data_IF_390900819768
#
_entry.id   IF_390900819768
#
_cell.length_a   1.000
_cell.length_b   1.000
_cell.length_c   1.000
_cell.angle_alpha   90.00
_cell.angle_beta   90.00
_cell.angle_gamma   90.00
#
_symmetry.space_group_name_H-M   'P 1'
#
loop_
_entity.id
_entity.type
_entity.pdbx_description
1 polymer ?
#
# COMPACT_ATOMS: atom_id res chain seq x y z
N UNK A 1 -55.98 -40.54 13.66
CA UNK A 1 -55.40 -39.64 13.32
C UNK A 1 -55.41 -38.26 13.49
N UNK A 2 -56.60 -38.22 12.72
CA UNK A 2 -57.15 -36.82 12.44
C UNK A 2 -58.03 -35.64 13.54
N UNK A 3 -58.28 -36.85 14.95
CA UNK A 3 -59.19 -36.39 15.66
C UNK A 3 -58.53 -35.51 16.71
N UNK A 4 -56.80 -35.84 16.61
CA UNK A 4 -56.10 -35.17 18.15
C UNK A 4 -55.33 -33.91 17.82
N UNK A 5 -55.62 -33.60 16.55
CA UNK A 5 -55.29 -32.05 16.00
C UNK A 5 -56.13 -31.16 16.47
N UNK A 6 -57.43 -31.51 15.79
CA UNK A 6 -58.71 -31.03 16.02
C UNK A 6 -58.83 -30.27 17.41
N UNK A 7 -58.99 -31.34 18.48
CA UNK A 7 -59.27 -31.26 19.54
C UNK A 7 -58.11 -29.87 20.36
N UNK A 8 -56.94 -30.24 19.70
CA UNK A 8 -55.56 -29.09 19.91
C UNK A 8 -55.82 -27.57 19.48
N UNK A 9 -56.77 -27.65 18.50
CA UNK A 9 -56.98 -25.74 18.15
C UNK A 9 -58.24 -25.84 18.98
N UNK A 10 -59.30 -26.41 19.18
CA UNK A 10 -60.41 -26.00 19.89
C UNK A 10 -60.75 -25.52 21.17
N UNK A 11 -59.38 -26.41 22.32
CA UNK A 11 -58.90 -26.18 23.56
C UNK A 11 -58.40 -24.52 23.45
N UNK A 12 -57.46 -23.95 22.23
CA UNK A 12 -57.45 -22.38 22.76
C UNK A 12 -58.34 -21.75 21.85
N UNK A 13 -59.71 -21.64 21.82
CA UNK A 13 -60.71 -21.23 21.37
C UNK A 13 -61.41 -21.03 22.71
N UNK A 14 -61.65 -21.88 23.43
CA UNK A 14 -62.56 -22.38 24.31
C UNK A 14 -61.78 -21.54 25.60
N UNK A 15 -60.61 -21.06 25.94
CA UNK A 15 -60.43 -20.66 26.61
C UNK A 15 -60.20 -19.07 26.48
N UNK A 16 -61.01 -18.43 26.44
CA UNK A 16 -60.99 -17.31 25.60
C UNK A 16 -61.69 -16.46 26.74
N UNK A 17 -60.61 -16.08 28.13
CA UNK A 17 -61.37 -14.90 28.96
C UNK A 17 -61.55 -13.64 28.23
N UNK A 18 -62.47 -12.13 28.50
CA UNK A 18 -62.55 -11.28 27.64
C UNK A 18 -61.09 -10.85 27.53
N UNK A 19 -60.53 -10.63 28.79
CA UNK A 19 -58.95 -10.14 29.23
C UNK A 19 -57.88 -10.63 27.91
N UNK A 20 -57.48 -12.13 27.62
CA UNK A 20 -56.75 -12.74 26.67
C UNK A 20 -57.28 -11.93 25.58
N UNK A 21 -58.59 -11.56 25.04
CA UNK A 21 -58.64 -11.41 23.39
C UNK A 21 -58.31 -9.98 23.43
N UNK A 22 -58.47 -8.62 24.75
CA UNK A 22 -57.83 -7.97 24.66
C UNK A 22 -56.46 -7.63 24.62
N UNK A 23 -55.95 -8.89 25.38
CA UNK A 23 -54.39 -8.78 24.87
C UNK A 23 -53.81 -9.03 23.67
N UNK A 24 -54.24 -10.32 23.40
CA UNK A 24 -54.04 -10.27 21.43
C UNK A 24 -54.11 -9.59 20.62
N UNK A 25 -55.14 -8.27 20.72
CA UNK A 25 -56.01 -7.12 19.99
C UNK A 25 -54.98 -5.57 20.25
N UNK A 26 -54.06 -6.03 22.08
CA UNK A 26 -53.18 -4.79 21.91
C UNK A 26 -51.80 -5.57 21.51
N UNK A 27 -51.68 -6.52 21.50
CA UNK A 27 -50.41 -7.32 20.87
C UNK A 27 -50.39 -7.15 19.44
N UNK A 28 -51.43 -7.55 18.66
CA UNK A 28 -51.39 -7.06 17.27
C UNK A 28 -51.37 -6.20 16.72
N UNK A 29 -51.91 -4.89 17.17
CA UNK A 29 -51.96 -3.68 17.33
C UNK A 29 -50.30 -2.81 17.48
N UNK A 30 -50.05 -3.35 18.53
CA UNK A 30 -48.08 -3.29 18.56
C UNK A 30 -47.64 -3.28 17.80
N UNK A 31 -47.26 -4.76 17.22
CA UNK A 31 -46.48 -5.21 16.09
C UNK A 31 -47.18 -4.58 14.92
N UNK A 32 -48.54 -3.68 14.80
CA UNK A 32 -48.46 -3.55 13.19
C UNK A 32 -48.23 -2.11 13.13
N UNK A 33 -48.32 -1.62 14.55
CA UNK A 33 -47.57 -0.07 14.96
C UNK A 33 -46.19 -0.30 14.75
N UNK A 34 -45.61 -0.90 15.08
CA UNK A 34 -44.19 -1.36 15.19
C UNK A 34 -43.54 -1.50 13.36
N UNK A 35 -43.97 -2.61 13.07
CA UNK A 35 -43.83 -2.43 11.26
C UNK A 35 -43.91 -1.32 10.91
N UNK A 36 -45.08 -0.49 10.73
CA UNK A 36 -45.01 0.54 10.23
C UNK A 36 -43.86 1.83 10.71
N UNK A 37 -44.13 1.68 12.12
CA UNK A 37 -42.46 2.19 12.24
C UNK A 37 -41.56 2.17 11.86
N UNK A 38 -41.00 1.20 11.92
CA UNK A 38 -39.75 0.23 11.11
C UNK A 38 -39.67 0.65 9.57
N UNK A 39 -41.02 0.49 8.93
CA UNK A 39 -41.27 0.72 7.03
C UNK A 39 -40.76 2.50 7.28
N UNK A 40 -41.66 3.10 7.97
CA UNK A 40 -41.26 4.50 7.73
C UNK A 40 -40.18 5.46 8.17
N UNK A 41 -39.78 4.32 9.27
CA UNK A 41 -38.50 4.76 9.51
C UNK A 41 -36.92 4.50 8.49
N UNK A 42 -37.21 3.80 7.63
CA UNK A 42 -37.12 2.97 6.49
C UNK A 42 -36.69 3.52 5.36
N UNK A 43 -38.02 3.85 5.08
CA UNK A 43 -38.34 4.85 4.22
C UNK A 43 -37.98 6.31 4.29
N UNK A 44 -37.99 7.25 5.26
CA UNK A 44 -37.57 8.09 5.33
C UNK A 44 -36.38 8.78 5.61
N UNK A 45 -35.20 7.25 5.86
CA UNK A 45 -33.96 7.09 5.53
C UNK A 45 -33.31 6.86 4.82
N UNK A 46 -34.47 7.20 3.71
CA UNK A 46 -34.03 6.62 1.85
C UNK A 46 -33.68 8.18 1.87
N UNK A 47 -32.65 9.01 2.04
CA UNK A 47 -31.70 9.72 1.58
C UNK A 47 -31.35 9.52 0.64
N UNK A 48 -31.91 10.60 -0.46
CA UNK A 48 -31.72 10.64 -1.70
C UNK A 48 -29.90 10.98 -2.34
N UNK A 49 -29.40 9.96 -1.53
CA UNK A 49 -27.94 10.05 -1.92
C UNK A 49 -27.84 9.22 -3.81
N UNK A 50 -26.92 10.60 -3.76
CA UNK A 50 -26.73 10.37 -5.63
C UNK A 50 -26.40 8.89 -6.04
N UNK A 51 -27.03 8.37 -7.23
CA UNK A 51 -26.87 6.88 -7.84
C UNK A 51 -24.99 6.58 -7.37
N UNK A 52 -24.72 5.13 -6.62
CA UNK A 52 -23.38 5.06 -6.76
C UNK A 52 -23.30 4.58 -7.89
N UNK A 53 -21.76 4.64 -8.42
CA UNK A 53 -21.98 3.97 -9.60
C UNK A 53 -22.31 2.58 -10.31
N UNK A 54 -22.17 1.90 -11.33
CA UNK A 54 -22.95 1.04 -11.62
C UNK A 54 -21.46 -0.39 -11.07
N UNK A 55 -21.95 -1.54 -11.02
CA UNK A 55 -21.15 -1.92 -11.28
C UNK A 55 -21.17 -3.99 -11.46
N UNK A 56 -19.96 -4.83 -11.33
CA UNK A 56 -20.75 -6.19 -11.29
C UNK A 56 -21.08 -6.75 -10.23
N UNK A 57 -22.01 -7.56 -10.08
CA UNK A 57 -22.93 -8.10 -9.27
C UNK A 57 -21.55 -9.52 -8.61
N UNK A 58 -21.75 -9.44 -7.34
CA UNK A 58 -20.53 -10.53 -6.62
C UNK A 58 -21.17 -11.49 -6.14
N UNK A 59 -20.71 -12.54 -5.75
CA UNK A 59 -20.81 -13.64 -4.42
C UNK A 59 -21.20 -12.84 -3.28
N UNK A 60 -22.24 -13.53 -2.15
CA UNK A 60 -22.39 -13.03 -1.09
C UNK A 60 -20.85 -13.44 -0.26
N UNK A 61 -20.43 -12.30 0.36
CA UNK A 61 -19.12 -12.52 1.50
C UNK A 61 -17.60 -12.13 0.77
N UNK A 62 -17.93 -12.71 -0.60
CA UNK A 62 -16.78 -12.93 -1.47
C UNK A 62 -16.50 -11.62 -2.01
N UNK A 63 -17.67 -11.02 -2.50
CA UNK A 63 -18.15 -9.91 -3.71
C UNK A 63 -16.92 -10.27 -4.88
N UNK A 64 -16.76 -9.78 -5.83
CA UNK A 64 -16.09 -10.01 -7.22
C UNK A 64 -14.31 -11.06 -7.30
N UNK A 65 -14.25 -11.18 -5.85
CA UNK A 65 -12.55 -11.62 -5.83
C UNK A 65 -12.68 -13.31 -6.67
N UNK A 66 -13.30 -14.10 -6.71
CA UNK A 66 -13.47 -15.32 -7.48
C UNK A 66 -13.61 -15.04 -8.93
N UNK A 67 -14.00 -13.71 -9.63
CA UNK A 67 -13.97 -13.78 -10.73
C UNK A 67 -13.03 -13.64 -11.51
N UNK A 68 -11.96 -12.94 -10.61
CA UNK A 68 -10.89 -12.21 -10.60
C UNK A 68 -9.83 -13.22 -11.41
N UNK A 69 -9.13 -13.46 -12.48
CA UNK A 69 -8.01 -13.78 -13.22
C UNK A 69 -6.62 -13.34 -12.71
N UNK A 70 -5.72 -13.93 -13.42
CA UNK A 70 -4.32 -13.14 -12.90
C UNK A 70 -3.81 -11.73 -13.26
N UNK A 71 -4.74 -11.46 -14.83
CA UNK A 71 -4.54 -10.23 -15.37
C UNK A 71 -5.53 -9.01 -14.70
N UNK A 72 -5.73 -8.97 -13.41
CA UNK A 72 -6.54 -7.59 -13.12
C UNK A 72 -6.30 -6.55 -14.25
N UNK A 73 -5.72 -6.11 -14.58
CA UNK A 73 -5.82 -4.35 -14.64
C UNK A 73 -6.50 -4.53 -16.98
N UNK A 74 -6.36 -6.19 -17.38
CA UNK A 74 -7.54 -6.44 -18.50
C UNK A 74 -8.54 -6.96 -17.79
N UNK A 75 -8.73 -7.46 -16.71
CA UNK A 75 -9.98 -8.01 -16.40
C UNK A 75 -10.65 -6.46 -16.09
N UNK A 76 -9.92 -5.17 -15.44
CA UNK A 76 -10.70 -4.17 -15.01
C UNK A 76 -11.29 -3.17 -16.20
N UNK A 77 -10.15 -3.42 -17.43
CA UNK A 77 -10.84 -3.09 -18.67
C UNK A 77 -12.11 -3.89 -19.21
N UNK A 78 -11.96 -5.00 -19.67
CA UNK A 78 -13.45 -5.89 -19.62
C UNK A 78 -14.51 -5.18 -19.18
N UNK A 79 -14.25 -5.16 -17.52
CA UNK A 79 -15.52 -4.64 -16.99
C UNK A 79 -15.78 -3.04 -17.43
N UNK A 80 -14.80 -2.22 -17.54
CA UNK A 80 -15.05 -0.84 -17.92
C UNK A 80 -16.07 -0.82 -19.25
N UNK A 81 -15.58 -1.61 -20.64
CA UNK A 81 -16.19 -1.34 -21.34
C UNK A 81 -17.72 -2.18 -21.53
N UNK A 82 -18.36 -2.83 -20.06
CA UNK A 82 -19.52 -3.61 -19.83
C UNK A 82 -20.08 -2.08 -18.89
N UNK A 83 -19.77 -1.21 -18.35
CA UNK A 83 -20.22 -0.79 -17.07
C UNK A 83 -19.97 1.04 -16.73
N UNK A 84 -18.87 1.40 -17.87
CA UNK A 84 -18.62 2.35 -18.64
C UNK A 84 -16.94 3.03 -17.45
N UNK A 85 -17.06 4.31 -17.77
CA UNK A 85 -14.87 4.57 -17.44
C UNK A 85 -15.32 4.93 -15.79
N UNK A 86 -16.57 4.59 -15.68
CA UNK A 86 -16.87 4.49 -13.59
C UNK A 86 -17.38 3.62 -13.22
N UNK A 87 -17.07 2.67 -12.25
CA UNK A 87 -17.85 1.52 -11.50
C UNK A 87 -17.33 1.26 -10.75
N UNK A 88 -17.79 0.19 -9.60
CA UNK A 88 -17.74 0.01 -8.76
C UNK A 88 -17.77 -1.41 -8.29
N UNK A 89 -16.69 -2.02 -7.84
CA UNK A 89 -16.16 -3.35 -7.36
C UNK A 89 -16.05 -3.85 -6.11
N UNK A 90 -17.06 -4.90 -5.51
CA UNK A 90 -16.45 -5.65 -4.47
C UNK A 90 -15.71 -6.44 -4.15
N UNK A 91 -14.44 -6.31 -3.40
CA UNK A 91 -13.91 -7.11 -3.47
C UNK A 91 -13.43 -7.50 -2.05
N UNK A 92 -13.89 -8.77 -1.59
CA UNK A 92 -14.78 -9.12 -0.13
C UNK A 92 -15.46 -8.03 0.54
N UNK A 93 -15.17 -8.06 1.36
CA UNK A 93 -15.40 -6.59 2.18
C UNK A 93 -15.49 -4.95 2.37
N UNK A 94 -14.95 -4.94 0.93
CA UNK A 94 -14.02 -3.65 0.58
C UNK A 94 -14.82 -3.36 -0.96
N UNK A 95 -14.82 -2.09 -0.55
CA UNK A 95 -15.64 -1.44 -1.95
C UNK A 95 -14.67 -0.89 -2.74
N UNK A 96 -14.10 -1.25 -4.00
CA UNK A 96 -12.81 -0.41 -5.00
C UNK A 96 -14.04 0.62 -5.82
N UNK A 97 -13.60 1.53 -5.95
CA UNK A 97 -14.25 1.95 -7.82
C UNK A 97 -12.72 2.37 -8.04
N UNK A 98 -13.54 1.49 -9.42
CA UNK A 98 -12.52 1.76 -10.55
C UNK A 98 -12.76 2.71 -11.75
N UNK A 99 -11.98 3.65 -12.16
CA UNK A 99 -12.07 5.02 -12.76
C UNK A 99 -10.90 4.38 -14.23
N UNK A 100 -11.52 4.48 -15.51
CA UNK A 100 -10.37 4.22 -16.60
C UNK A 100 -10.85 5.21 -17.72
N UNK A 101 -11.14 6.82 -17.21
CA UNK A 101 -11.28 7.71 -18.53
C UNK A 101 -10.06 8.66 -18.29
N UNK A 102 -9.78 9.13 -18.67
CA UNK A 102 -8.82 10.43 -18.56
C UNK A 102 -8.95 11.52 -17.61
N UNK A 103 -10.35 12.12 -18.33
CA UNK A 103 -10.98 13.48 -17.60
C UNK A 103 -11.57 13.01 -16.07
N UNK A 104 -11.86 11.62 -15.87
CA UNK A 104 -12.25 11.56 -14.68
C UNK A 104 -11.15 11.29 -14.08
N UNK A 105 -9.87 10.82 -14.45
CA UNK A 105 -8.09 10.13 -13.71
C UNK A 105 -8.11 11.87 -13.23
N UNK A 106 -8.34 12.37 -14.56
CA UNK A 106 -8.15 14.13 -13.94
C UNK A 106 -8.57 14.77 -12.77
N UNK A 107 -9.76 14.59 -12.62
CA UNK A 107 -10.72 15.09 -11.56
C UNK A 107 -10.28 14.73 -10.63
N UNK A 108 -10.00 13.11 -10.54
CA UNK A 108 -10.24 12.39 -8.77
C UNK A 108 -8.24 13.10 -8.69
N UNK A 109 -7.04 13.28 -9.21
CA UNK A 109 -5.91 13.09 -9.09
C UNK A 109 -5.20 14.16 -9.09
N UNK A 110 -5.82 15.64 -9.75
CA UNK A 110 -5.55 16.44 -9.62
C UNK A 110 -6.72 17.90 -9.16
N UNK A 111 -7.86 17.78 -9.94
CA UNK A 111 -9.11 18.75 -9.01
C UNK A 111 -9.55 18.33 -8.06
N UNK A 112 -9.42 17.23 -7.35
CA UNK A 112 -9.87 16.42 -5.81
C UNK A 112 -8.98 16.14 -5.55
N UNK A 113 -7.53 16.22 -6.04
CA UNK A 113 -6.13 15.68 -5.17
C UNK A 113 -6.35 15.16 -3.73
N UNK A 114 -6.77 16.66 -2.66
CA UNK A 114 -6.66 16.43 -1.66
C UNK A 114 -7.89 15.89 -0.87
N UNK A 115 -8.81 15.44 -1.99
CA UNK A 115 -10.21 14.27 -1.50
C UNK A 115 -9.56 12.55 -1.15
N UNK A 116 -8.68 12.47 -2.76
CA UNK A 116 -8.32 11.07 -2.77
C UNK A 116 -6.97 11.03 -2.29
N UNK A 117 -6.37 12.08 -1.69
CA UNK A 117 -5.05 11.79 -1.31
C UNK A 117 -4.34 10.72 -0.86
N UNK A 118 -5.19 10.38 0.31
CA UNK A 118 -5.23 8.35 1.46
C UNK A 118 -4.73 7.17 0.31
N UNK A 119 -4.11 6.55 1.03
CA UNK A 119 -4.03 5.10 0.77
C UNK A 119 -4.46 4.52 1.57
N UNK A 120 -4.70 3.29 0.95
CA UNK A 120 -5.74 1.54 1.71
C UNK A 120 -4.09 0.75 0.98
N UNK A 121 -3.02 0.85 2.42
CA UNK A 121 -1.74 -0.29 1.71
C UNK A 121 -2.34 -1.38 2.32
N UNK A 122 -1.79 -2.33 1.78
CA UNK A 122 -1.87 -3.61 2.19
C UNK A 122 -1.13 -3.96 3.72
N UNK A 123 -1.58 -4.74 4.51
CA UNK A 123 -0.82 -4.97 5.57
C UNK A 123 0.65 -5.18 5.83
N UNK A 124 1.36 -6.19 4.35
CA UNK A 124 2.73 -6.18 4.10
C UNK A 124 3.32 -4.81 4.13
N UNK A 125 2.52 -4.08 3.41
CA UNK A 125 3.31 -2.41 2.57
C UNK A 125 3.48 -1.69 4.36
N UNK A 126 2.41 -1.73 5.04
CA UNK A 126 2.20 -1.36 6.47
C UNK A 126 3.78 -2.17 7.28
N UNK A 127 3.81 -2.67 7.03
CA UNK A 127 4.84 -3.99 8.16
C UNK A 127 6.19 -3.14 7.62
N UNK A 128 6.48 -3.12 6.13
CA UNK A 128 7.52 -2.28 5.45
C UNK A 128 8.08 -0.95 5.82
N UNK A 129 7.15 -0.67 5.89
CA UNK A 129 7.35 1.09 5.49
C UNK A 129 6.73 1.93 7.38
N UNK A 130 7.36 0.99 8.43
CA UNK A 130 7.26 1.23 9.73
C UNK A 130 5.78 1.97 10.14
N UNK A 131 4.92 0.92 9.91
CA UNK A 131 3.13 1.50 10.06
C UNK A 131 3.06 2.78 8.72
N UNK A 132 3.28 3.01 7.50
CA UNK A 132 2.98 3.96 7.23
C UNK A 132 4.02 5.47 7.46
N UNK A 133 5.33 5.34 7.33
CA UNK A 133 5.71 6.69 7.92
C UNK A 133 6.61 7.11 6.33
N UNK A 134 6.65 6.62 5.26
CA UNK A 134 7.55 6.92 4.23
C UNK A 134 6.02 7.27 3.21
N UNK A 135 6.88 8.33 1.77
CA UNK A 135 6.26 9.01 1.39
C UNK A 135 5.03 7.98 0.51
N UNK A 136 5.48 7.01 -0.13
CA UNK A 136 4.22 6.23 -0.78
C UNK A 136 2.83 5.75 0.22
N UNK A 137 3.01 5.65 1.51
CA UNK A 137 1.37 4.60 2.38
C UNK A 137 1.33 5.13 2.81
N UNK A 138 2.34 6.58 3.39
CA UNK A 138 1.43 7.56 4.12
C UNK A 138 0.02 8.09 4.05
N UNK A 139 -0.47 8.54 4.95
CA UNK A 139 -1.73 9.07 4.66
C UNK A 139 -1.59 10.66 4.97
N UNK A 140 -2.39 11.40 3.33
CA UNK A 140 -2.36 12.76 3.68
C UNK A 140 -2.20 13.56 4.49
N UNK A 141 -1.15 14.78 5.15
CA UNK A 141 -1.42 15.61 6.09
C UNK A 141 0.09 16.54 6.23
N UNK A 142 0.18 16.78 7.56
CA UNK A 142 1.62 17.51 6.91
C UNK A 142 3.22 16.84 7.14
N UNK A 143 2.85 15.74 7.62
CA UNK A 143 4.30 14.63 7.51
C UNK A 143 4.11 14.31 5.90
N UNK A 144 3.07 14.01 5.49
CA UNK A 144 3.68 13.24 4.05
C UNK A 144 3.77 14.97 3.55
N UNK A 145 3.22 15.73 3.37
CA UNK A 145 3.21 17.08 2.81
C UNK A 145 5.12 17.32 3.09
N UNK A 146 5.70 17.26 4.19
CA UNK A 146 6.75 17.53 4.89
C UNK A 146 7.83 16.63 4.14
N UNK A 147 7.45 15.11 4.14
CA UNK A 147 8.50 14.11 3.57
C UNK A 147 8.36 14.62 2.26
N UNK A 148 7.46 14.39 1.45
CA UNK A 148 6.99 14.81 -0.05
C UNK A 148 8.02 16.13 -0.64
N UNK A 149 8.01 17.05 0.17
CA UNK A 149 8.79 18.24 0.14
C UNK A 149 10.24 18.00 -0.17
N UNK A 150 10.92 17.60 1.39
CA UNK A 150 12.29 17.05 1.06
C UNK A 150 12.49 16.08 0.03
N UNK A 151 11.92 15.02 -0.75
CA UNK A 151 12.22 14.45 -1.67
C UNK A 151 12.35 14.91 -2.93
N UNK A 152 11.49 15.95 -3.09
CA UNK A 152 11.29 16.30 -4.45
C UNK A 152 12.38 17.63 -4.59
N UNK A 153 12.75 18.48 -3.13
CA UNK A 153 13.48 19.86 -3.50
C UNK A 153 14.59 18.80 -3.11
N UNK A 154 15.07 18.40 -1.99
CA UNK A 154 16.15 17.67 -1.68
C UNK A 154 17.17 16.59 -2.15
N UNK A 155 15.76 15.58 -2.23
CA UNK A 155 16.34 14.15 -3.47
C UNK A 155 16.14 14.34 -4.46
N UNK A 156 15.20 14.69 -5.33
CA UNK A 156 15.12 15.20 -6.89
C UNK A 156 15.18 15.76 -7.15
N UNK A 157 16.23 17.23 -6.79
CA UNK A 157 16.39 18.26 -7.70
C UNK A 157 17.35 17.83 -8.52
N UNK A 158 17.51 18.91 -9.67
CA UNK A 158 18.22 18.73 -10.61
C UNK A 158 19.71 18.84 -9.74
N UNK A 159 20.04 19.69 -9.48
CA UNK A 159 21.46 20.00 -8.85
C UNK A 159 22.02 18.79 -7.82
N UNK A 160 20.89 17.57 -7.09
CA UNK A 160 21.44 16.13 -6.46
C UNK A 160 21.37 14.99 -7.23
N UNK A 161 20.48 15.33 -8.14
CA UNK A 161 20.63 14.29 -9.68
C UNK A 161 22.21 14.70 -10.29
N UNK A 162 22.24 15.59 -10.35
CA UNK A 162 23.64 15.52 -11.04
C UNK A 162 24.77 15.38 -10.36
N UNK A 163 24.74 15.61 -9.14
CA UNK A 163 25.37 15.16 -8.06
C UNK A 163 25.54 13.96 -8.15
N UNK A 164 24.80 13.11 -8.38
CA UNK A 164 24.71 11.46 -8.50
C UNK A 164 25.05 11.23 -9.58
N UNK A 165 25.16 11.50 -10.84
CA UNK A 165 25.19 11.31 -12.35
C UNK A 165 26.47 9.88 -12.34
N UNK A 166 27.70 10.29 -11.68
CA UNK A 166 28.65 9.42 -11.34
C UNK A 166 28.28 7.94 -11.10
N UNK A 167 27.51 8.00 -10.25
CA UNK A 167 27.00 6.81 -9.71
C UNK A 167 26.28 5.95 -10.60
N UNK A 168 25.42 6.30 -11.20
CA UNK A 168 24.44 5.77 -12.15
C UNK A 168 25.20 5.55 -13.42
N UNK A 169 26.20 6.12 -14.15
CA UNK A 169 26.83 5.89 -14.97
C UNK A 169 27.92 5.30 -14.81
N UNK A 170 28.62 4.52 -13.93
CA UNK A 170 29.19 3.57 -13.20
C UNK A 170 28.31 2.23 -13.45
N UNK A 171 27.04 1.90 -12.89
CA UNK A 171 26.06 1.15 -13.00
C UNK A 171 25.90 0.55 -14.51
N UNK A 172 25.68 1.83 -15.36
CA UNK A 172 25.43 1.49 -16.92
C UNK A 172 26.65 0.78 -17.26
N UNK A 173 27.76 1.38 -16.97
CA UNK A 173 29.32 0.90 -17.39
C UNK A 173 29.44 -0.60 -17.36
N UNK A 174 29.24 -0.83 -15.94
CA UNK A 174 28.93 -2.02 -15.45
C UNK A 174 28.40 -3.11 -16.29
N UNK A 175 27.29 -2.38 -16.90
CA UNK A 175 26.64 -3.59 -17.24
C UNK A 175 26.48 -3.44 -18.91
N UNK A 176 27.26 -3.11 -19.07
CA UNK A 176 27.56 -3.08 -20.75
C UNK A 176 29.05 -3.40 -20.70
N UNK A 177 29.66 -3.17 -19.65
CA UNK A 177 31.20 -4.48 -19.86
C UNK A 177 30.14 -6.05 -19.61
N UNK A 178 29.41 -6.13 -18.94
CA UNK A 178 28.76 -7.83 -18.64
C UNK A 178 27.89 -8.30 -20.09
N UNK A 179 27.44 -7.31 -20.31
CA UNK A 179 27.13 -7.59 -21.79
C UNK A 179 28.28 -8.30 -23.14
N UNK A 180 29.42 -7.59 -22.78
CA UNK A 180 30.71 -7.52 -23.87
C UNK A 180 31.49 -8.78 -23.12
N UNK A 181 31.20 -9.02 -21.43
CA UNK A 181 32.25 -10.41 -21.31
C UNK A 181 31.15 -11.56 -21.83
N UNK A 182 29.99 -11.67 -22.40
CA UNK A 182 28.86 -12.68 -22.33
C UNK A 182 28.47 -12.62 -24.05
N UNK A 183 29.66 -11.79 -24.92
CA UNK A 183 29.26 -12.08 -26.15
C UNK A 183 29.20 -13.63 -26.77
N UNK A 184 28.13 -13.57 -27.83
CA UNK A 184 27.49 -14.87 -28.24
C UNK A 184 27.23 -15.74 -27.27
N UNK A 185 26.84 -15.25 -26.53
CA UNK A 185 25.66 -15.50 -25.56
C UNK A 185 23.91 -14.61 -25.24
N UNK A 186 23.31 -15.50 -25.16
CA UNK A 186 22.01 -15.20 -25.36
C UNK A 186 21.56 -14.58 -23.96
N UNK A 187 21.35 -13.15 -23.74
CA UNK A 187 21.07 -12.06 -22.65
C UNK A 187 19.45 -12.07 -22.62
N UNK A 188 18.98 -11.64 -21.63
CA UNK A 188 17.87 -11.40 -20.81
C UNK A 188 18.33 -9.61 -20.51
N UNK A 189 17.45 -8.88 -21.87
CA UNK A 189 17.41 -7.74 -21.44
C UNK A 189 16.63 -6.53 -20.54
N UNK A 190 15.48 -7.62 -20.36
CA UNK A 190 14.83 -7.11 -18.98
C UNK A 190 14.95 -7.14 -17.65
N UNK A 191 15.53 -8.54 -17.39
CA UNK A 191 16.37 -9.04 -16.43
C UNK A 191 17.74 -8.06 -16.08
N UNK A 192 18.57 -7.84 -17.17
CA UNK A 192 19.65 -6.62 -17.10
C UNK A 192 19.56 -5.37 -16.81
N UNK A 193 18.32 -4.56 -17.70
CA UNK A 193 17.89 -3.03 -17.21
C UNK A 193 16.96 -3.17 -15.47
N UNK A 194 16.89 -4.19 -15.25
CA UNK A 194 15.91 -4.23 -14.14
C UNK A 194 17.12 -4.41 -13.08
N UNK A 195 18.18 -5.40 -12.64
CA UNK A 195 19.21 -5.05 -12.52
C UNK A 195 19.96 -3.87 -12.33
N UNK A 196 20.32 -3.03 -13.66
CA UNK A 196 21.00 -1.83 -13.68
C UNK A 196 20.60 -1.01 -12.84
N UNK A 197 18.74 -0.90 -13.28
CA UNK A 197 18.38 0.09 -12.66
C UNK A 197 18.32 0.12 -11.03
N UNK A 198 17.86 -1.13 -10.64
CA UNK A 198 17.83 -1.41 -8.89
C UNK A 198 19.24 -1.08 -8.44
N UNK A 199 20.30 -1.30 -9.19
CA UNK A 199 21.83 -0.97 -8.41
C UNK A 199 21.88 0.57 -8.95
N UNK A 200 21.38 1.11 -9.77
CA UNK A 200 21.34 2.24 -10.06
C UNK A 200 20.60 3.12 -9.08
N UNK A 201 19.93 2.89 -8.75
CA UNK A 201 18.79 3.27 -7.24
C UNK A 201 19.36 2.97 -6.15
N UNK A 202 20.23 2.07 -5.48
CA UNK A 202 20.74 1.68 -4.87
C UNK A 202 22.12 2.49 -4.28
N UNK A 203 22.72 2.56 -5.79
CA UNK A 203 24.02 3.66 -5.11
C UNK A 203 23.38 5.18 -5.15
N UNK A 204 22.48 5.65 -5.87
CA UNK A 204 22.07 6.98 -5.34
C UNK A 204 21.62 6.98 -3.79
N UNK A 205 21.27 5.95 -3.05
CA UNK A 205 20.75 6.04 -1.84
C UNK A 205 21.83 5.62 -0.62
N UNK A 206 22.65 4.71 -1.41
CA UNK A 206 23.55 4.75 -0.15
C UNK A 206 25.09 5.03 -0.54
N UNK A 207 25.09 5.75 -1.27
CA UNK A 207 26.73 5.62 -2.35
C UNK A 207 27.49 5.05 -1.87
N UNK A 208 28.61 5.42 -1.25
CA UNK A 208 29.66 4.55 -1.37
C UNK A 208 29.81 3.89 0.27
N UNK A 209 28.67 3.96 1.04
CA UNK A 209 27.95 3.14 2.02
C UNK A 209 28.76 1.79 2.39
N UNK A 210 28.35 1.18 0.90
CA UNK A 210 28.40 -0.33 0.71
C UNK A 210 29.66 -0.73 -0.33
N UNK A 211 30.54 -0.04 -0.58
CA UNK A 211 31.82 -0.15 -0.78
C UNK A 211 32.44 -1.12 -0.09
N UNK A 212 33.26 -2.12 -0.90
CA UNK A 212 34.33 -3.33 -0.27
C UNK A 212 33.32 -4.46 -0.21
N UNK A 213 34.36 -5.96 0.25
CA UNK A 213 33.82 -6.89 -0.13
C UNK A 213 32.25 -7.41 1.37
N UNK A 214 32.40 -6.23 2.12
CA UNK A 214 31.56 -6.48 3.17
C UNK A 214 30.37 -5.91 2.94
N UNK A 215 30.74 -4.61 2.31
CA UNK A 215 29.61 -4.17 1.75
C UNK A 215 28.49 -4.08 0.76
N UNK A 216 29.30 -5.12 -0.51
CA UNK A 216 29.15 -5.57 -1.24
C UNK A 216 28.32 -6.72 -0.79
N UNK A 217 28.29 -7.72 -0.12
CA UNK A 217 27.99 -8.49 0.82
C UNK A 217 26.50 -8.01 1.43
N UNK A 218 26.22 -6.86 1.99
CA UNK A 218 25.38 -6.21 2.94
C UNK A 218 24.22 -6.01 1.80
N UNK A 219 24.83 -5.16 0.78
CA UNK A 219 24.01 -4.51 -0.24
C UNK A 219 23.25 -6.13 -0.77
N UNK A 220 23.83 -6.80 -1.40
CA UNK A 220 23.20 -8.08 -1.82
C UNK A 220 22.22 -8.49 -0.92
N UNK A 221 22.26 -8.75 0.55
CA UNK A 221 21.55 -9.01 1.27
C UNK A 221 20.29 -8.50 1.50
N UNK A 222 20.58 -6.84 1.77
CA UNK A 222 19.33 -6.08 1.59
C UNK A 222 18.79 -6.12 0.36
N UNK A 223 19.16 -6.04 -0.80
CA UNK A 223 18.55 -6.25 -2.63
C UNK A 223 17.41 -7.55 -2.50
N UNK A 224 18.06 -8.98 -1.79
CA UNK A 224 17.22 -9.77 -1.17
C UNK A 224 15.93 -9.70 -0.39
N UNK A 225 16.62 -9.37 1.02
CA UNK A 225 15.21 -9.18 1.37
C UNK A 225 14.41 -8.29 1.23
N UNK A 226 14.31 -7.24 0.35
CA UNK A 226 13.97 -5.87 -0.14
C UNK A 226 12.64 -6.47 -1.44
N UNK A 227 13.21 -7.65 -2.08
CA UNK A 227 12.88 -8.22 -3.17
C UNK A 227 11.75 -9.38 -2.32
N UNK A 228 12.19 -10.17 -0.75
CA UNK A 228 11.08 -11.08 -0.47
C UNK A 228 9.72 -9.82 -0.27
N UNK A 229 10.36 -8.83 0.23
CA UNK A 229 9.28 -7.85 1.02
C UNK A 229 7.98 -7.35 -0.18
N UNK A 230 8.62 -7.63 -1.46
CA UNK A 230 8.04 -7.72 -2.28
C UNK A 230 6.70 -8.13 -2.75
N UNK A 231 7.42 -9.17 -2.81
CA UNK A 231 6.42 -10.58 -3.25
C UNK A 231 5.62 -10.68 -2.50
N UNK A 232 6.06 -10.28 -0.71
CA UNK A 232 4.86 -10.20 0.30
C UNK A 232 3.44 -8.68 -0.18
N UNK A 233 4.08 -8.38 -0.21
CA UNK A 233 2.99 -7.03 -1.33
C UNK A 233 1.95 -7.18 -2.17
N UNK A 234 3.05 -7.97 -3.14
CA UNK A 234 2.23 -8.08 -4.14
C UNK A 234 1.24 -9.39 -4.12
N UNK A 235 1.36 -10.52 -3.20
CA UNK A 235 0.84 -11.34 -2.85
C UNK A 235 -0.60 -10.95 -1.93
N UNK A 236 -2.21 -11.53 -3.16
CA UNK A 236 -2.84 -11.68 -2.61
C UNK A 236 -3.28 -11.76 -0.89
N UNK A 237 -4.20 -11.08 -0.28
CA UNK A 237 -3.98 -11.29 1.03
C UNK A 237 -5.82 -11.25 1.74
N UNK A 238 -5.83 -12.42 2.21
CA UNK A 238 -7.14 -12.54 2.91
C UNK A 238 -7.74 -11.26 3.65
N UNK A 239 -6.35 -11.12 5.02
CA UNK A 239 -6.69 -10.24 5.90
C UNK A 239 -6.82 -8.56 5.36
N UNK A 240 -6.51 -8.21 4.19
CA UNK A 240 -6.61 -6.70 3.46
C UNK A 240 -8.26 -6.90 2.93
N UNK A 241 -8.87 -8.03 2.62
CA UNK A 241 -10.15 -7.74 2.06
C UNK A 241 -10.80 -7.64 3.02
N UNK A 242 -11.08 -9.18 4.86
CA UNK A 242 -11.85 -9.19 5.21
C UNK A 242 -11.37 -8.45 6.97
N UNK A 243 -11.54 -7.17 6.89
CA UNK A 243 -11.06 -6.68 8.49
C UNK A 243 -10.95 -7.68 9.49
N UNK A 244 -12.37 -8.99 9.64
CA UNK A 244 -13.03 -9.21 10.85
C UNK A 244 -11.54 -10.55 11.22
N UNK A 245 -11.19 -11.06 9.56
CA UNK A 245 -9.90 -12.01 9.48
C UNK A 245 -8.93 -11.72 9.64
N UNK A 246 -8.49 -10.10 9.96
CA UNK A 246 -7.07 -9.47 10.11
C UNK A 246 -6.23 -9.86 10.98
N UNK A 247 -7.07 -10.16 12.43
CA UNK A 247 -6.06 -11.10 13.44
C UNK A 247 -5.65 -12.16 13.58
N UNK A 248 -5.72 -12.94 12.43
CA UNK A 248 -5.54 -14.07 12.55
C UNK A 248 -4.53 -14.20 11.77
N UNK A 249 -4.13 -13.49 10.78
CA UNK A 249 -2.90 -13.38 9.65
C UNK A 249 -3.08 -14.73 9.31
N UNK A 250 -4.12 -14.91 8.58
CA UNK A 250 -4.30 -16.28 8.25
C UNK A 250 -3.11 -17.20 6.94
N UNK A 251 -2.44 -15.95 5.97
CA UNK A 251 -1.88 -16.55 5.47
C UNK A 251 -0.04 -16.28 5.28
N UNK A 252 0.05 -15.70 7.33
CA UNK A 252 1.12 -15.30 7.56
C UNK A 252 2.25 -14.01 6.97
N UNK A 253 0.98 -13.50 6.03
CA UNK A 253 1.65 -12.28 5.66
C UNK A 253 2.35 -11.18 6.19
N UNK A 254 1.67 -10.97 7.69
CA UNK A 254 2.07 -10.01 8.58
C UNK A 254 3.27 -10.32 8.68
N UNK A 255 3.36 -11.68 9.72
CA UNK A 255 4.61 -11.91 9.99
C UNK A 255 5.77 -12.45 9.63
N UNK A 256 5.84 -12.45 8.25
CA UNK A 256 6.79 -12.64 7.09
C UNK A 256 7.51 -11.50 7.10
N UNK A 257 6.85 -10.49 6.96
CA UNK A 257 7.02 -9.08 6.32
C UNK A 257 7.47 -8.40 7.89
N UNK A 258 7.38 -8.57 9.02
CA UNK A 258 7.53 -8.55 10.48
C UNK A 258 9.25 -9.13 10.74
N UNK A 259 9.25 -10.25 10.36
CA UNK A 259 10.62 -11.25 10.21
C UNK A 259 11.79 -10.69 9.44
N UNK A 260 11.36 -10.20 7.28
CA UNK A 260 12.24 -9.66 6.93
C UNK A 260 12.29 -8.18 7.65
N UNK A 261 11.59 -7.39 8.05
CA UNK A 261 12.06 -6.06 8.68
C UNK A 261 13.21 -6.45 10.18
N UNK A 262 13.12 -7.26 10.71
CA UNK A 262 14.41 -7.35 11.63
C UNK A 262 15.43 -8.08 11.44
N UNK A 263 15.71 -8.39 9.84
CA UNK A 263 17.21 -8.37 9.31
C UNK A 263 17.26 -6.97 8.33
N UNK A 264 15.68 -6.59 8.06
CA UNK A 264 16.57 -4.96 7.49
C UNK A 264 17.18 -4.20 8.18
N UNK A 265 16.62 -3.98 9.50
CA UNK A 265 17.07 -3.05 10.08
C UNK A 265 18.69 -2.98 10.77
N UNK A 266 18.96 -4.23 11.22
CA UNK A 266 20.49 -4.06 11.86
C UNK A 266 21.07 -3.70 10.48
N UNK A 267 20.78 -4.04 9.49
CA UNK A 267 21.52 -3.27 7.99
C UNK A 267 21.68 -1.42 8.24
N UNK A 268 20.18 -1.36 8.16
CA UNK A 268 20.03 0.21 8.12
C UNK A 268 20.80 0.79 9.40
N UNK A 269 20.60 0.29 10.77
CA UNK A 269 21.25 0.58 11.53
C UNK A 269 23.10 0.95 10.73
N UNK A 270 23.52 -0.30 10.86
CA UNK A 270 24.93 -0.48 10.65
C UNK A 270 25.43 0.84 9.09
N UNK A 271 24.64 0.99 8.40
CA UNK A 271 24.77 1.77 7.28
C UNK A 271 24.81 3.34 8.03
N UNK A 272 23.77 3.63 8.70
CA UNK A 272 23.68 5.00 8.97
C UNK A 272 24.64 5.23 10.08
N UNK A 273 24.93 4.44 11.20
CA UNK A 273 25.60 4.73 12.26
C UNK A 273 27.55 4.95 11.40
N UNK A 274 27.54 4.03 10.49
CA UNK A 274 28.80 4.41 9.65
C UNK A 274 28.97 5.53 8.78
N UNK A 275 27.96 5.87 8.42
CA UNK A 275 27.91 7.23 7.96
C UNK A 275 28.00 8.46 8.40
N UNK A 276 27.58 8.26 9.61
CA UNK A 276 27.29 9.32 10.86
C UNK A 276 28.96 9.59 11.64
N UNK A 277 29.40 8.52 11.52
CA UNK A 277 30.91 8.24 12.00
C UNK A 277 31.70 8.96 11.39
N UNK A 278 31.37 8.67 10.29
CA UNK A 278 32.34 9.08 8.86
C UNK A 278 32.00 10.94 8.61
N UNK A 279 31.24 11.83 8.95
CA UNK A 279 30.78 12.79 8.75
C UNK A 279 31.58 13.91 10.07
N UNK A 280 31.43 13.39 11.65
CA UNK A 280 32.42 13.25 12.29
C UNK A 280 33.92 13.70 12.24
N UNK A 281 34.35 13.01 11.43
CA UNK A 281 35.93 13.09 11.53
C UNK A 281 36.39 14.22 10.70
N UNK A 282 35.24 14.62 9.97
CA UNK A 282 35.63 15.73 8.52
C UNK A 282 35.25 17.57 8.81
N UNK A 283 35.16 17.80 10.37
CA UNK A 283 35.38 19.21 10.28
C UNK A 283 36.43 19.99 10.24
N UNK A 284 37.50 18.90 10.17
CA UNK A 284 38.41 20.00 10.03
C UNK A 284 39.42 20.03 8.25
N UNK A 285 39.15 21.03 7.63
CA UNK A 285 40.54 21.69 6.88
C UNK A 285 40.17 21.34 5.44
N UNK A 286 39.40 20.43 4.89
CA UNK A 286 39.82 20.58 3.41
C UNK A 286 38.13 21.60 2.56
N UNK A 287 38.85 22.21 1.65
CA UNK A 287 37.88 22.86 0.82
C UNK A 287 36.68 21.53 -0.39
N UNK A 288 36.01 22.77 -0.68
CA UNK A 288 35.26 21.80 -1.81
C UNK A 288 35.80 21.12 -2.75
N UNK A 289 35.99 19.76 -2.56
CA UNK A 289 35.57 18.58 -3.25
C UNK A 289 34.51 18.26 -3.86
N UNK A 290 34.01 18.40 -4.81
CA UNK A 290 32.53 17.93 -5.08
C UNK A 290 31.88 16.37 -4.50
N UNK A 291 32.00 16.81 -3.01
CA UNK A 291 31.08 15.21 -2.21
C UNK A 291 30.07 14.52 -3.18
N UNK A 292 30.73 13.24 -3.44
CA UNK A 292 29.26 12.37 -3.80
C UNK A 292 28.16 12.58 -2.78
N UNK A 293 27.39 13.62 -3.25
CA UNK A 293 25.67 13.48 -2.56
C UNK A 293 24.94 12.13 -2.45
N UNK A 294 25.26 11.22 -1.90
CA UNK A 294 23.89 10.48 -1.94
C UNK A 294 22.44 10.63 -1.14
N UNK A 295 21.71 9.85 -1.61
CA UNK A 295 20.62 10.59 -0.08
C UNK A 295 20.56 10.13 1.22
N UNK A 296 21.34 9.13 1.45
CA UNK A 296 22.00 9.36 2.91
C UNK A 296 22.21 10.20 3.55
N UNK A 297 23.22 10.95 2.82
CA UNK A 297 23.75 11.92 3.15
C UNK A 297 22.26 13.24 3.75
N UNK A 298 21.82 13.46 2.68
CA UNK A 298 21.00 14.57 2.68
C UNK A 298 20.23 14.27 3.92
N UNK A 299 19.31 13.05 4.01
CA UNK A 299 18.27 12.65 4.98
C UNK A 299 19.11 13.07 6.43
N UNK A 300 20.61 12.40 7.02
CA UNK A 300 20.73 12.91 7.68
C UNK A 300 21.20 14.37 8.43
N UNK A 301 21.81 15.02 7.06
CA UNK A 301 21.48 16.16 7.63
C UNK A 301 20.84 17.35 7.64
N UNK A 302 19.16 16.80 6.80
CA UNK A 302 18.11 17.15 7.22
C UNK A 302 17.87 17.46 8.61
N UNK A 303 18.02 15.78 9.24
CA UNK A 303 17.96 15.58 10.65
C UNK A 303 18.62 16.39 11.34
N UNK A 304 19.79 16.12 11.21
CA UNK A 304 20.63 17.68 11.96
C UNK A 304 20.52 18.72 12.28
N UNK A 305 20.00 19.32 11.11
CA UNK A 305 19.51 20.64 11.51
C UNK A 305 18.09 20.74 12.56
N UNK A 306 18.43 21.09 13.75
CA UNK A 306 17.58 21.02 14.98
C UNK A 306 17.35 22.72 14.52
N UNK A 307 15.35 22.41 14.71
CA UNK A 307 14.58 23.57 14.66
C UNK A 307 14.20 24.57 13.73
N UNK A 308 14.40 23.25 12.49
CA UNK A 308 13.15 23.49 11.09
C UNK A 308 12.05 22.59 11.09
N UNK A 309 10.92 23.71 10.44
CA UNK A 309 10.16 22.61 9.89
C UNK A 309 10.21 21.58 9.51
N UNK A 310 11.38 21.12 9.03
CA UNK A 310 11.88 20.00 8.30
C UNK A 310 12.48 19.10 8.75
N UNK A 311 12.81 18.64 9.87
CA UNK A 311 12.87 17.28 11.04
C UNK A 311 12.36 16.07 10.55
N UNK A 312 13.15 15.36 10.27
CA UNK A 312 13.11 13.60 10.09
C UNK A 312 12.86 12.84 11.11
N UNK A 313 11.99 12.20 11.40
CA UNK A 313 12.41 10.88 12.61
C UNK A 313 13.49 10.11 11.75
N UNK A 314 14.06 9.52 12.63
CA UNK A 314 14.67 8.24 12.05
C UNK A 314 14.23 7.21 11.63
N UNK A 315 12.63 6.62 11.76
CA UNK A 315 11.63 5.82 11.20
C UNK A 315 11.86 6.32 10.28
N UNK A 316 11.42 7.61 10.01
CA UNK A 316 11.37 8.38 8.09
C UNK A 316 12.28 7.67 7.97
N UNK A 317 13.58 7.87 8.16
CA UNK A 317 14.42 8.13 7.33
C UNK A 317 14.97 6.29 6.92
N UNK A 318 14.93 5.03 7.68
CA UNK A 318 14.84 4.17 7.93
C UNK A 318 13.87 3.78 6.73
N UNK A 319 12.33 4.08 6.77
CA UNK A 319 11.23 4.17 5.84
C UNK A 319 11.84 4.39 4.70
N UNK A 320 12.09 6.03 4.52
CA UNK A 320 12.96 6.67 2.98
C UNK A 320 13.69 5.53 2.04
N UNK A 321 14.74 4.94 3.37
CA UNK A 321 15.90 4.30 2.68
C UNK A 321 14.99 2.85 1.82
N UNK A 322 14.28 2.15 2.58
CA UNK A 322 13.46 1.32 2.28
C UNK A 322 12.33 1.34 1.18
N UNK A 323 12.12 2.64 1.34
CA UNK A 323 11.18 3.48 -0.15
C UNK A 323 11.53 3.35 -1.57
N UNK A 324 12.65 3.86 -1.32
CA UNK A 324 13.00 4.16 -2.29
C UNK A 324 13.93 3.53 -3.94
N UNK A 325 14.71 2.11 -3.12
CA UNK A 325 14.49 1.20 -4.16
C UNK A 325 13.49 0.41 -4.46
N UNK A 326 12.38 -0.02 -3.16
CA UNK A 326 11.11 -0.40 -3.67
C UNK A 326 10.78 0.29 -4.65
N UNK A 327 10.32 1.32 -5.08
CA UNK A 327 9.55 1.98 -5.85
C UNK A 327 9.97 1.69 -6.98
N UNK A 328 11.16 1.30 -7.49
CA UNK A 328 11.91 0.80 -8.88
C UNK A 328 11.14 -0.67 -8.75
N UNK A 329 11.43 -1.41 -7.62
CA UNK A 329 10.82 -2.85 -8.10
C UNK A 329 9.49 -2.48 -8.51
N UNK A 330 8.22 -2.09 -7.89
CA UNK A 330 7.34 -2.25 -8.46
C UNK A 330 6.80 -1.81 -10.27
N UNK A 331 7.86 -0.32 -10.36
CA UNK A 331 7.65 0.12 -11.91
C UNK A 331 8.08 -0.34 -12.72
N UNK A 332 9.25 -1.58 -12.44
CA UNK A 332 10.34 -1.96 -13.56
C UNK A 332 9.68 -3.62 -13.50
N UNK A 333 9.08 -4.33 -12.72
CA UNK A 333 8.95 -5.48 -12.14
C UNK A 333 8.27 -5.91 -13.73
N UNK A 334 8.72 -6.80 -14.46
CA UNK A 334 7.91 -7.54 -15.88
C UNK A 334 6.69 -8.14 -14.67
N UNK A 335 5.87 -7.51 -15.79
CA UNK A 335 4.26 -8.62 -15.19
C UNK A 335 4.48 -9.57 -15.56
N UNK A 336 4.58 -10.29 -15.12
CA UNK A 336 5.00 -11.60 -14.92
C UNK A 336 3.74 -12.57 -15.58
#
# INVERSE_FOLDING_TARGET
MLNAVSAMWSWWWIASNDKDELSRANLTALVSIFAVLIWFLWAANKSRKPPSPPGPRGLPLLGYLPFLGTNLHRKFEELAGVYGPIYKVWLGQKLCVVISSPSLVKEVVRDQDRIFANRDPPIAARVATYGGADIAFSSYGPDWKKLRKIFVREMLSNANLDSSYTLRREEVKKSIRNVYDKIGTPIDLGILAFVTGVNAVMNMVWGDSLQGEEGTKIGAEFKRLVGEQMVLMAKPNVSDFFPVLAMFDLQGIERKGKRIVQYIEPILDSVIEKRMNSNTGKNEGTGQMEQRRDFLQLLLELREQDGAAISISMRQVKAMLTVCPTFYFVACAPLI
#
